data_IF_765665447581
#
_entry.id   IF_765665447581
#
_cell.length_a   1.000
_cell.length_b   1.000
_cell.length_c   1.000
_cell.angle_alpha   90.00
_cell.angle_beta   90.00
_cell.angle_gamma   90.00
#
_symmetry.space_group_name_H-M   'P 1'
#
loop_
_entity.id
_entity.type
_entity.pdbx_description
1 polymer ?
#
# COMPACT_ATOMS: atom_id res chain seq x y z
N UNK A 1 10.12 13.43 -3.48
CA UNK A 1 9.23 12.26 -4.52
C UNK A 1 7.93 12.06 -4.26
N UNK A 2 7.36 13.18 -5.11
CA UNK A 2 5.87 12.87 -4.85
C UNK A 2 5.16 11.50 -5.03
N UNK A 3 4.60 10.99 -4.16
CA UNK A 3 4.21 9.51 -4.53
C UNK A 3 2.70 9.71 -5.20
N UNK A 4 2.75 10.54 -6.18
CA UNK A 4 1.16 10.58 -7.21
C UNK A 4 1.17 9.64 -7.67
N UNK A 5 -0.37 8.99 -7.36
CA UNK A 5 -0.36 7.44 -8.57
C UNK A 5 -0.89 8.10 -10.17
N UNK A 6 -0.29 8.08 -10.78
CA UNK A 6 -0.35 8.81 -12.40
C UNK A 6 -1.13 7.86 -13.02
N UNK A 7 -2.02 8.57 -14.18
CA UNK A 7 -3.23 8.25 -14.91
C UNK A 7 -2.74 6.77 -15.50
N UNK A 8 -1.65 6.84 -16.07
CA UNK A 8 -0.72 5.78 -16.90
C UNK A 8 -0.99 4.28 -15.84
N UNK A 9 -0.41 4.50 -15.15
CA UNK A 9 -0.16 3.47 -13.79
C UNK A 9 -2.07 2.80 -13.55
N UNK A 10 -2.50 3.43 -13.65
CA UNK A 10 -4.33 3.18 -13.44
C UNK A 10 -4.66 3.04 -14.68
N UNK A 11 -4.25 2.71 -15.60
CA UNK A 11 -4.38 2.26 -17.06
C UNK A 11 -4.57 0.62 -17.01
N UNK A 12 -2.73 1.23 -17.14
CA UNK A 12 -1.71 0.00 -16.82
C UNK A 12 -2.49 -1.36 -15.60
N UNK A 13 -3.15 -1.46 -14.86
CA UNK A 13 -3.41 -1.90 -13.74
C UNK A 13 -5.15 -2.13 -14.17
N UNK A 14 -5.28 -1.61 -14.71
CA UNK A 14 -6.81 -2.30 -15.61
C UNK A 14 -6.85 -3.14 -16.51
N UNK A 15 -5.42 -2.62 -17.65
CA UNK A 15 -5.29 -3.22 -18.76
C UNK A 15 -4.90 -5.02 -18.01
N UNK A 16 -4.06 -4.78 -17.43
CA UNK A 16 -3.75 -6.27 -16.72
C UNK A 16 -4.63 -6.97 -16.04
N UNK A 17 -5.93 -6.71 -15.32
CA UNK A 17 -6.51 -7.70 -15.22
C UNK A 17 -7.26 -7.99 -16.09
N UNK A 18 -7.51 -7.05 -17.81
CA UNK A 18 -7.79 -7.58 -18.85
C UNK A 18 -6.93 -8.53 -19.83
N UNK A 19 -6.09 -8.19 -19.50
CA UNK A 19 -5.09 -9.56 -20.04
C UNK A 19 -4.81 -11.29 -19.36
N UNK A 20 -5.15 -10.84 -17.44
CA UNK A 20 -5.54 -12.22 -17.09
C UNK A 20 -6.63 -12.53 -17.28
N UNK A 21 -8.07 -11.92 -18.30
CA UNK A 21 -9.08 -12.49 -17.99
C UNK A 21 -9.94 -12.38 -16.27
N UNK A 22 -9.22 -11.43 -15.19
CA UNK A 22 -9.75 -11.23 -14.15
C UNK A 22 -10.48 -10.12 -14.14
N UNK A 23 -11.72 -10.64 -13.84
CA UNK A 23 -12.81 -9.08 -13.03
C UNK A 23 -12.22 -8.28 -11.96
N UNK A 24 -12.12 -7.18 -11.99
CA UNK A 24 -11.64 -6.02 -10.33
C UNK A 24 -12.47 -6.59 -9.65
N UNK A 25 -13.48 -7.15 -9.65
CA UNK A 25 -14.76 -7.42 -8.62
C UNK A 25 -14.30 -9.27 -7.47
N UNK A 26 -13.95 -10.10 -8.72
CA UNK A 26 -13.28 -11.05 -8.23
C UNK A 26 -11.76 -11.03 -7.44
N UNK A 27 -10.85 -10.28 -8.03
CA UNK A 27 -9.85 -9.70 -7.16
C UNK A 27 -10.10 -8.81 -5.94
N UNK A 28 -10.84 -7.80 -5.90
CA UNK A 28 -11.49 -7.05 -4.95
C UNK A 28 -11.81 -8.47 -3.48
N UNK A 29 -12.51 -9.81 -3.88
CA UNK A 29 -13.64 -10.45 -3.08
C UNK A 29 -11.94 -11.38 -2.65
N UNK A 30 -10.88 -12.01 -3.45
CA UNK A 30 -10.02 -12.58 -2.93
C UNK A 30 -9.15 -11.81 -1.74
N UNK A 31 -8.98 -10.73 -2.37
CA UNK A 31 -8.20 -9.66 -1.04
C UNK A 31 -8.61 -9.09 0.13
N UNK A 32 -10.14 -9.51 0.15
CA UNK A 32 -10.46 -9.00 1.40
C UNK A 32 -11.12 -7.29 0.87
N UNK A 33 -11.25 -7.11 -0.25
CA UNK A 33 -11.90 -5.38 -0.62
C UNK A 33 -12.93 -5.17 -0.82
N UNK A 34 -13.65 -4.13 -0.50
CA UNK A 34 -15.25 -3.84 -1.14
C UNK A 34 -14.43 -3.06 -2.68
N UNK A 35 -15.44 -4.42 -3.60
CA UNK A 35 -15.02 -3.88 -5.28
C UNK A 35 -15.06 -2.11 -5.63
N UNK A 36 -16.28 -1.21 -4.98
CA UNK A 36 -16.60 -0.64 -5.05
C UNK A 36 -15.18 0.47 -4.50
N UNK A 37 -14.43 0.41 -3.66
CA UNK A 37 -13.10 1.11 -3.02
C UNK A 37 -12.05 0.76 -4.17
N UNK A 38 -11.81 -0.71 -4.82
CA UNK A 38 -10.99 -1.07 -5.58
C UNK A 38 -11.20 0.08 -6.72
N UNK A 39 -12.48 -0.12 -7.26
CA UNK A 39 -12.59 1.15 -8.74
C UNK A 39 -12.62 2.69 -8.49
N UNK A 40 -13.31 3.10 -7.33
CA UNK A 40 -12.34 4.20 -6.84
C UNK A 40 -11.05 4.74 -6.67
N UNK A 41 -10.14 3.89 -6.48
CA UNK A 41 -9.28 3.78 -6.32
C UNK A 41 -8.06 3.70 -8.00
N UNK A 42 -8.65 2.83 -8.48
CA UNK A 42 -8.32 2.71 -9.87
C UNK A 42 -8.89 3.96 -10.93
N UNK A 43 -9.72 4.23 -10.43
CA UNK A 43 -10.62 5.61 -11.18
C UNK A 43 -9.88 7.09 -10.28
N UNK A 44 -8.88 6.89 -9.81
CA UNK A 44 -8.07 7.95 -9.18
C UNK A 44 -8.63 8.88 -8.29
N UNK A 45 -9.89 8.26 -7.64
CA UNK A 45 -10.86 9.34 -7.03
C UNK A 45 -9.88 9.37 -5.90
N UNK A 46 -9.03 8.90 -5.48
CA UNK A 46 -8.66 9.05 -4.20
C UNK A 46 -7.33 8.81 -3.77
N UNK A 47 -6.30 9.62 -3.04
CA UNK A 47 -4.76 9.97 -2.67
C UNK A 47 -4.09 8.77 -2.54
N UNK A 48 -5.21 7.52 -1.88
CA UNK A 48 -4.28 6.36 -1.23
C UNK A 48 -3.23 6.07 -0.30
N UNK A 49 -3.57 7.42 0.62
CA UNK A 49 -2.12 7.84 1.73
C UNK A 49 -2.22 6.28 2.83
N UNK A 50 -3.60 5.67 3.33
CA UNK A 50 -3.58 5.57 4.53
C UNK A 50 -5.01 3.98 4.39
N UNK A 51 -4.75 3.17 5.46
CA UNK A 51 -5.99 2.30 5.15
C UNK A 51 -6.11 1.52 3.96
N UNK A 52 -7.10 0.71 3.94
CA UNK A 52 -7.99 -0.04 2.75
C UNK A 52 -7.69 0.24 1.44
N UNK A 53 -7.30 1.70 1.05
CA UNK A 53 -6.86 2.82 -0.56
C UNK A 53 -5.60 2.48 -0.84
N UNK A 54 -4.88 2.61 0.65
CA UNK A 54 -3.50 2.48 0.72
C UNK A 54 -2.51 0.97 0.10
N UNK A 55 -3.41 -0.07 0.93
CA UNK A 55 -3.25 -1.41 0.79
C UNK A 55 -3.65 -2.32 -0.42
N UNK A 56 -4.89 -1.97 -1.28
CA UNK A 56 -4.96 -1.87 -2.47
C UNK A 56 -4.12 -0.97 -3.71
N UNK A 57 -4.04 0.25 -3.45
CA UNK A 57 -2.75 0.66 -4.04
C UNK A 57 -1.61 -0.09 -4.31
N UNK A 58 -0.85 0.12 -2.59
CA UNK A 58 0.48 -1.28 -3.12
C UNK A 58 0.60 -2.61 -3.71
N UNK A 59 -0.71 -3.34 -3.49
CA UNK A 59 -1.20 -4.62 -3.72
C UNK A 59 -1.25 -4.67 -5.28
N UNK A 60 -1.73 -3.49 -5.86
CA UNK A 60 -1.92 -3.68 -7.33
C UNK A 60 -0.43 -2.96 -7.72
N UNK A 61 0.51 -2.61 -7.01
CA UNK A 61 1.91 -1.97 -7.79
C UNK A 61 1.70 -0.60 -8.04
N UNK A 62 0.71 -0.16 -7.86
CA UNK A 62 0.34 1.67 -8.40
C UNK A 62 1.27 2.68 -7.84
N UNK A 63 2.06 2.23 -6.27
CA UNK A 63 2.75 3.03 -5.66
C UNK A 63 3.78 2.10 -4.54
N UNK A 64 4.89 2.32 -4.32
CA UNK A 64 5.78 1.94 -3.17
C UNK A 64 4.77 2.09 -1.67
N UNK A 65 5.18 1.36 -1.26
CA UNK A 65 4.52 1.21 0.66
C UNK A 65 4.30 -0.36 1.44
N UNK A 66 4.73 -0.41 2.80
CA UNK A 66 4.39 -1.21 3.43
C UNK A 66 2.91 -1.88 4.35
N UNK A 67 2.33 -2.98 3.99
CA UNK A 67 0.82 -2.74 4.28
C UNK A 67 1.39 -3.54 6.31
N UNK A 68 1.02 -2.89 7.03
CA UNK A 68 0.97 -3.29 8.10
C UNK A 68 0.16 -2.46 9.28
N UNK A 69 0.36 -2.82 10.71
CA UNK A 69 -0.76 -2.68 11.42
C UNK A 69 -0.13 -1.96 12.54
N UNK A 70 -0.42 -0.87 13.53
CA UNK A 70 0.25 -0.48 14.44
C UNK A 70 1.10 -1.07 15.40
N UNK A 71 0.62 -2.16 15.76
CA UNK A 71 2.11 -3.13 16.29
C UNK A 71 2.81 -3.29 15.38
N UNK A 72 3.42 -2.94 14.28
CA UNK A 72 4.14 -3.52 13.62
C UNK A 72 4.82 -1.53 13.20
N UNK A 73 3.96 -0.86 13.92
CA UNK A 73 4.89 0.86 13.81
C UNK A 73 5.60 0.64 15.15
N UNK A 74 4.77 0.30 16.33
CA UNK A 74 5.29 0.21 17.57
C UNK A 74 6.61 -0.58 17.60
N UNK A 75 6.41 -1.57 16.75
CA UNK A 75 7.88 -2.60 16.64
C UNK A 75 8.93 -2.00 16.46
N UNK A 76 8.56 -1.23 15.43
CA UNK A 76 9.83 -0.45 14.57
C UNK A 76 10.72 0.90 15.74
N UNK A 77 9.45 1.35 16.32
CA UNK A 77 9.88 2.65 16.95
C UNK A 77 10.77 2.30 18.19
N UNK A 78 10.52 0.62 19.23
CA UNK A 78 10.75 0.11 19.95
C UNK A 78 12.34 -0.15 19.84
N UNK A 79 12.71 -1.04 18.49
CA UNK A 79 13.63 -1.43 17.84
C UNK A 79 14.65 -0.07 17.75
N UNK A 80 14.06 1.24 17.04
CA UNK A 80 15.00 2.40 16.50
C UNK A 80 15.55 2.95 18.18
N UNK A 81 14.75 3.05 19.49
CA UNK A 81 14.89 3.49 20.65
C UNK A 81 16.49 2.60 21.13
N UNK A 82 16.10 1.34 20.80
CA UNK A 82 17.27 -0.10 21.51
C UNK A 82 18.49 0.51 20.81
N UNK A 83 18.42 1.26 19.40
CA UNK A 83 19.54 1.24 19.02
C UNK A 83 20.36 2.24 19.39
N UNK A 84 19.79 3.25 19.33
CA UNK A 84 20.46 4.48 20.44
C UNK A 84 20.77 4.28 21.46
N UNK A 85 20.31 3.48 22.53
CA UNK A 85 21.06 3.18 23.78
C UNK A 85 21.76 2.97 23.68
N UNK A 86 22.22 1.57 22.95
CA UNK A 86 22.65 0.82 23.00
C UNK A 86 24.78 0.89 22.43
N UNK A 87 24.08 2.28 21.19
CA UNK A 87 25.27 3.04 20.69
C UNK A 87 25.76 3.88 21.22
N UNK A 88 25.00 4.37 22.39
CA UNK A 88 25.12 5.46 23.57
C UNK A 88 26.24 4.89 24.26
N UNK A 89 25.82 3.82 24.66
CA UNK A 89 26.37 2.61 26.14
C UNK A 89 27.48 2.27 25.50
N UNK A 90 27.95 2.02 24.05
CA UNK A 90 29.06 1.06 23.59
C UNK A 90 30.48 2.41 23.01
N UNK A 91 29.65 3.68 23.21
CA UNK A 91 30.87 4.75 23.41
C UNK A 91 31.49 5.57 24.53
N UNK A 92 30.50 4.61 25.81
CA UNK A 92 30.93 4.84 27.16
C UNK A 92 32.08 3.91 26.95
#
# INVERSE_FOLDING_TARGET
MDTEISASRLEEARQEFARHGVSIRQWAHIHGFPAQLVYQVLAGRKRCLRGKSHAIAVRLGLKPGVIGSVADIDAVNRQASQRIETAEDAMR
#
